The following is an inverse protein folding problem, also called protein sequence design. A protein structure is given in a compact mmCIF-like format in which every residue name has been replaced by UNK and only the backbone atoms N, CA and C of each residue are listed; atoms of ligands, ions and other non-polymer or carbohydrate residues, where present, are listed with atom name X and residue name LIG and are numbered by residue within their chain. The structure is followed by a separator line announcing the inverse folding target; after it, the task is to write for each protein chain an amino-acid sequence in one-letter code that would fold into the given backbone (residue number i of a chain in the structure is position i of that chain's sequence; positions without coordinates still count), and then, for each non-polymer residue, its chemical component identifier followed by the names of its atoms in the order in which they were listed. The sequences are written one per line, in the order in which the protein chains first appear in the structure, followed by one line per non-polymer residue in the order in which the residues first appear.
data_IF_522943378881
#
_entry.id   IF_522943378881
#
_cell.length_a   1.000
_cell.length_b   1.000
_cell.length_c   1.000
_cell.angle_alpha   90.00
_cell.angle_beta   90.00
_cell.angle_gamma   90.00
#
_symmetry.space_group_name_H-M   'P 1'
#
loop_
_entity.id
_entity.type
_entity.pdbx_description
1 polymer ?
#
# COMPACT_ATOMS: atom_id res chain seq x y z
N UNK A 1 8.21 9.69 -12.90
CA UNK A 1 8.09 9.86 -11.61
C UNK A 1 6.91 8.72 -11.31
N UNK A 2 6.32 8.53 -10.34
CA UNK A 2 5.60 7.40 -10.39
C UNK A 2 4.42 7.85 -8.73
N UNK A 3 3.26 7.00 -9.14
CA UNK A 3 2.71 7.73 -7.35
C UNK A 3 1.78 5.84 -7.70
N UNK A 4 2.08 5.88 -6.23
CA UNK A 4 1.15 4.94 -5.16
C UNK A 4 0.32 5.15 -4.36
N UNK A 5 -0.76 4.39 -4.72
CA UNK A 5 -2.04 4.85 -4.10
C UNK A 5 -2.03 3.54 -2.78
N UNK A 6 -1.49 4.07 -1.63
CA UNK A 6 -1.70 2.47 -0.76
C UNK A 6 -2.57 3.03 0.58
N UNK A 7 -3.49 1.92 0.67
CA UNK A 7 -4.55 1.75 2.13
C UNK A 7 -3.79 1.33 3.28
N UNK A 8 -4.87 1.79 3.73
CA UNK A 8 -4.79 1.48 5.32
C UNK A 8 -4.92 -0.12 5.63
N UNK A 9 -4.39 -1.02 6.22
CA UNK A 9 -4.58 -2.40 6.83
C UNK A 9 -5.98 -2.46 7.40
N UNK A 10 -6.80 -3.06 7.63
CA UNK A 10 -7.73 -3.28 8.58
C UNK A 10 -7.46 -3.73 9.92
N UNK A 11 -6.54 -3.22 10.55
CA UNK A 11 -6.21 -3.30 11.93
C UNK A 11 -5.86 -2.05 12.02
N UNK A 12 -5.33 -0.72 11.28
CA UNK A 12 -4.99 0.49 11.13
C UNK A 12 -6.36 1.16 11.14
N UNK A 13 -7.53 0.81 10.68
CA UNK A 13 -8.81 1.41 10.96
C UNK A 13 -9.58 1.09 12.03
N UNK A 14 -9.03 0.14 12.92
CA UNK A 14 -9.56 0.30 14.04
C UNK A 14 -9.31 0.84 15.19
N UNK A 15 -8.24 1.14 14.79
CA UNK A 15 -7.12 1.97 15.80
C UNK A 15 -7.03 3.62 15.66
N UNK A 16 -7.44 4.19 16.64
CA UNK A 16 -6.92 5.81 16.71
C UNK A 16 -5.47 5.94 17.11
N UNK A 17 -4.75 5.31 16.38
CA UNK A 17 -2.96 5.17 17.08
C UNK A 17 -2.43 5.99 15.94
N UNK A 18 -0.76 5.49 15.45
CA UNK A 18 -0.06 5.68 14.63
C UNK A 18 0.30 4.58 13.87
N UNK A 19 0.72 4.65 12.43
CA UNK A 19 1.62 3.61 11.77
C UNK A 19 2.77 4.18 10.98
N UNK A 20 3.49 3.24 10.59
CA UNK A 20 4.70 3.42 10.04
C UNK A 20 4.29 3.51 8.73
N UNK A 21 5.04 4.40 7.17
CA UNK A 21 4.84 4.60 6.33
C UNK A 21 5.10 3.14 5.54
N UNK A 22 6.77 2.42 5.99
CA UNK A 22 6.58 1.12 5.96
C UNK A 22 5.82 0.00 6.39
N UNK A 23 4.73 0.06 7.38
CA UNK A 23 3.61 -0.72 7.19
C UNK A 23 2.92 -0.66 6.26
N UNK A 24 2.53 0.57 6.31
CA UNK A 24 2.29 0.66 4.80
C UNK A 24 2.56 -0.02 3.57
N UNK A 25 3.35 0.47 3.60
CA UNK A 25 4.18 -0.26 2.16
C UNK A 25 4.43 -2.20 2.46
N UNK A 26 4.51 -2.25 3.29
CA UNK A 26 4.40 -3.74 3.72
C UNK A 26 3.32 -4.32 3.04
N UNK A 27 2.42 -3.56 4.16
CA UNK A 27 0.80 -4.42 3.50
C UNK A 27 0.37 -4.08 2.26
N UNK A 28 1.13 -3.00 1.16
CA UNK A 28 0.86 -3.04 0.01
C UNK A 28 1.57 -3.96 -1.16
N UNK A 29 2.82 -4.37 -0.34
CA UNK A 29 2.93 -5.83 -1.32
C UNK A 29 2.58 -7.36 -0.64
N UNK A 30 1.99 -7.09 0.56
CA UNK A 30 1.93 -8.61 1.42
C UNK A 30 0.38 -8.96 0.10
N UNK A 31 0.94 -10.51 -0.30
CA UNK A 31 -0.53 -11.16 -0.72
C UNK A 31 -1.81 -11.26 0.15
N UNK A 32 -2.81 -10.78 -1.06
CA UNK A 32 -3.93 -11.03 -0.47
C UNK A 32 -5.14 -12.11 -0.94
N UNK A 33 -5.73 -13.25 0.13
CA UNK A 33 -6.34 -13.47 -0.34
C UNK A 33 -7.48 -13.53 -0.97
N UNK A 34 -8.03 -13.55 -2.34
CA UNK A 34 -9.36 -13.34 -2.83
C UNK A 34 -10.36 -14.63 -2.81
N UNK A 35 -11.06 -14.65 -1.54
CA UNK A 35 -11.68 -15.59 -1.56
C UNK A 35 -13.16 -15.11 -2.28
N UNK A 36 -13.89 -16.11 -2.77
CA UNK A 36 -15.01 -16.08 -3.61
C UNK A 36 -15.21 -14.57 -4.62
N UNK A 37 -14.38 -14.69 -5.34
CA UNK A 37 -13.81 -12.86 -6.29
C UNK A 37 -15.07 -13.43 -7.55
N UNK A 38 -14.95 -14.69 -7.74
CA UNK A 38 -15.76 -14.72 -9.12
C UNK A 38 -14.75 -15.11 -10.15
N UNK A 39 -13.62 -15.20 -9.70
CA UNK A 39 -12.64 -15.36 -10.86
C UNK A 39 -12.10 -16.76 -11.13
N UNK A 40 -12.41 -17.20 -12.60
CA UNK A 40 -12.54 -18.29 -12.94
C UNK A 40 -11.07 -18.46 -13.80
N UNK A 41 -9.81 -19.86 -13.42
CA UNK A 41 -8.55 -19.72 -13.59
C UNK A 41 -9.04 -20.30 -15.00
N UNK A 42 -8.55 -19.77 -16.61
CA UNK A 42 -8.49 -20.02 -17.77
C UNK A 42 -7.49 -21.63 -18.15
N UNK A 43 -6.64 -21.74 -17.45
CA UNK A 43 -6.19 -22.84 -17.33
C UNK A 43 -6.97 -24.21 -16.71
N UNK A 44 -7.03 -24.20 -15.45
CA UNK A 44 -7.83 -24.82 -14.26
C UNK A 44 -8.92 -25.01 -14.01
N UNK A 45 -9.86 -23.71 -14.55
CA UNK A 45 -11.11 -23.53 -14.39
C UNK A 45 -11.48 -23.36 -12.86
N UNK A 46 -10.73 -23.71 -12.04
CA UNK A 46 -11.09 -23.50 -10.62
C UNK A 46 -11.60 -22.25 -9.97
N UNK A 47 -12.22 -22.21 -9.00
CA UNK A 47 -12.58 -20.70 -8.64
C UNK A 47 -11.92 -20.37 -6.86
N UNK A 48 -11.22 -21.34 -6.80
CA UNK A 48 -10.91 -21.45 -5.09
C UNK A 48 -9.43 -20.95 -5.09
N UNK A 49 -9.30 -20.75 -3.45
CA UNK A 49 -7.81 -19.61 -3.09
C UNK A 49 -7.05 -19.13 -4.20
N UNK A 50 -7.41 -18.01 -4.67
CA UNK A 50 -6.61 -17.07 -5.32
C UNK A 50 -5.96 -16.02 -4.64
N UNK A 51 -4.85 -15.70 -4.74
CA UNK A 51 -4.06 -14.83 -3.68
C UNK A 51 -3.71 -13.54 -5.13
N UNK A 52 -4.10 -12.61 -4.75
CA UNK A 52 -3.46 -11.17 -5.60
C UNK A 52 -2.10 -10.73 -4.63
N UNK A 53 -1.05 -10.61 -5.71
CA UNK A 53 0.06 -9.75 -4.88
C UNK A 53 0.28 -8.64 -5.96
N UNK A 54 0.47 -7.71 -5.69
CA UNK A 54 1.32 -6.51 -6.13
C UNK A 54 2.64 -6.41 -5.76
N UNK A 55 3.77 -6.37 -6.73
CA UNK A 55 5.17 -6.20 -6.80
C UNK A 55 5.61 -5.37 -7.75
N UNK A 56 6.60 -4.91 -6.98
CA UNK A 56 6.79 -3.56 -7.33
C UNK A 56 8.15 -3.97 -8.34
N UNK A 57 9.02 -3.55 -9.72
CA UNK A 57 9.50 -4.37 -10.25
C UNK A 57 11.08 -3.45 -9.77
N UNK A 58 10.15 -1.88 -10.22
CA UNK A 58 11.95 -0.99 -9.74
C UNK A 58 10.99 -0.20 -9.40
N UNK A 59 11.67 1.43 -8.84
CA UNK A 59 11.18 2.50 -8.09
C UNK A 59 12.05 3.23 -9.36
N UNK A 60 11.02 4.96 -9.05
CA UNK A 60 11.39 5.83 -10.23
C UNK A 60 12.32 6.61 -9.31
N UNK A 61 12.92 7.36 -9.52
CA UNK A 61 13.73 8.64 -9.01
C UNK A 61 13.20 9.63 -8.20
N UNK A 62 11.37 9.58 -8.65
CA UNK A 62 10.83 10.40 -7.69
C UNK A 62 9.32 9.69 -7.10
N UNK A 63 9.38 9.42 -6.27
CA UNK A 63 8.12 8.29 -5.70
C UNK A 63 7.15 9.62 -4.92
N UNK A 64 5.99 9.49 -5.37
CA UNK A 64 4.87 9.84 -4.59
C UNK A 64 3.30 8.54 -4.13
N UNK A 65 3.23 9.27 -2.94
CA UNK A 65 2.70 8.21 -2.03
C UNK A 65 1.56 8.87 -1.71
N UNK A 66 0.51 8.27 -2.44
CA UNK A 66 -1.08 9.05 -1.92
C UNK A 66 -1.90 8.07 -0.82
N UNK A 67 -2.35 8.76 0.54
CA UNK A 67 -2.40 7.74 1.54
C UNK A 67 -4.02 7.49 1.50
N UNK A 68 -4.82 6.09 1.32
CA UNK A 68 -6.06 6.10 0.68
C UNK A 68 -6.87 6.38 2.38
N UNK A 69 -7.18 7.38 2.72
CA UNK A 69 -7.54 8.03 4.49
C UNK A 69 -9.27 7.64 4.00
N UNK A 70 -9.69 7.34 2.80
CA UNK A 70 -10.89 7.81 3.23
C UNK A 70 -11.68 5.95 2.75
N UNK A 71 -12.40 5.86 3.78
CA UNK A 71 -12.80 4.22 3.86
C UNK A 71 -14.59 4.31 3.61
N UNK A 72 -14.59 3.22 2.69
CA UNK A 72 -16.45 3.45 2.60
C UNK A 72 -16.90 2.01 3.77
N UNK A 73 -17.33 2.39 4.59
CA UNK A 73 -18.03 1.66 4.93
C UNK A 73 -19.88 1.23 4.30
N UNK A 74 -20.28 0.48 4.62
CA UNK A 74 -22.04 -0.13 4.03
C UNK A 74 -22.59 0.73 4.42
N UNK A 75 -22.37 1.86 5.12
CA UNK A 75 -23.23 2.72 6.21
C UNK A 75 -22.85 4.49 6.04
N UNK A 76 -21.27 4.51 5.81
CA UNK A 76 -21.01 5.81 5.87
C UNK A 76 -19.69 5.61 5.30
N UNK A 77 -19.59 6.89 4.65
CA UNK A 77 -17.79 7.24 4.47
C UNK A 77 -17.12 8.27 5.62
N UNK A 78 -15.90 7.50 5.96
CA UNK A 78 -15.26 8.28 6.88
C UNK A 78 -13.77 7.87 6.84
N UNK A 79 -13.40 9.13 7.33
CA UNK A 79 -11.85 9.54 6.73
C UNK A 79 -10.72 8.96 7.86
N UNK A 80 -10.06 8.61 8.14
CA UNK A 80 -8.95 8.04 8.71
C UNK A 80 -8.17 8.92 8.98
N UNK A 81 -8.43 8.70 10.23
CA UNK A 81 -7.59 10.38 11.24
C UNK A 81 -5.40 9.58 11.74
N UNK A 82 -6.07 8.33 11.74
CA UNK A 82 -4.98 7.82 12.19
C UNK A 82 -3.45 8.40 11.55
N UNK A 83 -2.60 8.68 12.66
CA UNK A 83 -1.22 9.40 12.36
C UNK A 83 -0.38 8.71 11.92
N UNK A 84 0.31 9.06 10.65
CA UNK A 84 1.64 8.21 9.83
C UNK A 84 2.52 8.88 10.20
N UNK A 85 3.46 7.94 10.72
CA UNK A 85 5.16 8.32 11.10
C UNK A 85 5.69 8.17 9.59
N UNK A 86 6.31 9.57 9.15
CA UNK A 86 7.01 9.22 8.11
C UNK A 86 8.11 9.23 8.27
N UNK A 87 9.30 9.12 8.31
CA UNK A 87 10.87 9.01 8.33
C UNK A 87 11.47 9.54 7.61
N UNK A 88 12.86 10.51 7.76
CA UNK A 88 12.83 11.48 6.92
C UNK A 88 13.78 10.67 5.65
N UNK A 89 14.19 9.17 6.11
CA UNK A 89 14.74 8.30 5.06
C UNK A 89 13.70 7.22 5.15
N UNK A 90 13.46 6.90 3.83
CA UNK A 90 12.88 5.50 3.96
C UNK A 90 13.77 4.69 3.00
N UNK A 91 13.85 3.19 3.17
CA UNK A 91 14.63 2.36 3.16
C UNK A 91 13.49 1.27 2.05
N UNK A 92 13.65 1.63 0.58
CA UNK A 92 12.64 0.81 0.43
C UNK A 92 13.37 -0.31 -0.99
N UNK A 93 14.04 -0.83 -0.37
CA UNK A 93 15.26 -1.92 -0.85
C UNK A 93 14.36 -3.30 -0.95
N UNK A 94 13.62 -3.15 0.18
CA UNK A 94 13.23 -4.55 0.49
C UNK A 94 11.73 -4.88 -0.43
N UNK A 95 11.60 -3.63 -0.80
CA UNK A 95 9.54 -3.91 -2.00
C UNK A 95 10.13 -4.21 -3.18
N UNK A 96 10.99 -3.63 -3.51
CA UNK A 96 11.42 -3.65 -5.11
C UNK A 96 11.64 -5.14 -5.06
N UNK A 97 11.87 -6.30 -6.72
CA UNK A 97 12.14 -7.32 -6.86
C UNK A 97 13.27 -7.31 -7.77
N UNK A 98 13.76 -6.21 -8.25
CA UNK A 98 15.17 -5.95 -9.04
C UNK A 98 16.49 -5.33 -8.21
N UNK A 99 17.16 -6.33 -8.48
CA UNK A 99 18.33 -6.18 -7.95
C UNK A 99 19.02 -4.75 -7.87
N UNK A 100 18.67 -3.78 -9.20
CA UNK A 100 19.14 -2.22 -9.21
C UNK A 100 18.43 -1.52 -8.72
N UNK A 101 17.40 -1.85 -7.79
CA UNK A 101 16.45 -0.69 -7.40
C UNK A 101 17.02 -0.41 -5.57
N UNK A 102 18.25 -0.20 -5.72
CA UNK A 102 18.78 -0.19 -4.46
C UNK A 102 18.78 1.59 -3.87
N UNK A 103 17.03 2.19 -4.00
CA UNK A 103 17.22 3.56 -3.80
C UNK A 103 16.56 3.44 -2.10
N UNK A 104 16.87 4.86 -1.71
CA UNK A 104 16.71 5.64 -0.56
C UNK A 104 16.12 6.69 -0.85
N UNK A 105 14.68 6.59 -0.38
CA UNK A 105 14.22 8.29 -1.03
C UNK A 105 14.03 8.71 0.84
N UNK A 106 14.79 10.07 0.24
CA UNK A 106 13.90 11.17 1.30
C UNK A 106 13.32 11.88 1.13
N UNK A 107 12.23 11.95 2.52
CA UNK A 107 10.88 12.44 2.31
C UNK A 107 11.27 14.04 2.23
N UNK A 108 10.64 14.73 1.17
CA UNK A 108 10.06 16.09 1.09
C UNK A 108 8.72 16.71 1.39
N UNK A 109 8.60 16.91 2.42
CA UNK A 109 7.02 17.04 2.71
C UNK A 109 6.35 18.08 2.14
N UNK A 110 5.63 17.96 0.75
CA UNK A 110 5.32 19.04 0.54
C UNK A 110 3.38 18.71 1.36
N UNK A 111 3.07 20.07 2.04
CA UNK A 111 2.19 20.77 2.34
C UNK A 111 0.96 21.37 1.47
N UNK A 112 0.32 20.89 1.12
CA UNK A 112 -1.02 21.43 0.01
C UNK A 112 -1.82 22.01 1.61
N UNK A 113 -1.82 22.99 1.54
CA UNK A 113 -3.01 23.28 2.67
C UNK A 113 -4.16 23.83 1.02
N UNK A 114 -5.22 22.95 1.24
CA UNK A 114 -6.53 23.36 0.46
C UNK A 114 -7.42 23.75 1.18
#
# INVERSE_FOLDING_TARGET
FMDLSVSFPRKAIRYTGYIDVSELMKSYITPESMERCGYKCSKCKGVDNMEEQITIFRFPKILSLHLKRFYNSTMRREKLSTTVNIPDILDMRSYATSESSKYFFVFIPFYFLL
#
